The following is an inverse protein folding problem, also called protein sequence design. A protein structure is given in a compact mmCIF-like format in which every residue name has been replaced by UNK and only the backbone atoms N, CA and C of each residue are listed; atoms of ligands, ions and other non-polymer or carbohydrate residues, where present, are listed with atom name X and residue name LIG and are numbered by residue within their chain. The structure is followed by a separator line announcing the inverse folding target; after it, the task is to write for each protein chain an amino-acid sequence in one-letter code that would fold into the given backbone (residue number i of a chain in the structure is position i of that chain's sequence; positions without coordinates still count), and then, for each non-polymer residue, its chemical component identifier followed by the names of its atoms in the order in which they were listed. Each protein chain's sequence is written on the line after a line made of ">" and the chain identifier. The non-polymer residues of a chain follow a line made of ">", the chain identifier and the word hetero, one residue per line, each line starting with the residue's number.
data_IF_576847903997
#
_entry.id   IF_576847903997
#
_cell.length_a   1.000
_cell.length_b   1.000
_cell.length_c   1.000
_cell.angle_alpha   90.00
_cell.angle_beta   90.00
_cell.angle_gamma   90.00
#
_symmetry.space_group_name_H-M   'P 1'
#
loop_
_entity.id
_entity.type
_entity.pdbx_description
1 polymer ?
#
# COMPACT_ATOMS: atom_id res chain seq x y z
N UNK A 1 39.79 33.69 23.03
CA UNK A 1 39.98 33.02 21.29
C UNK A 1 40.32 31.26 21.36
N UNK A 2 40.47 30.66 22.34
CA UNK A 2 40.65 29.21 21.59
C UNK A 2 39.71 28.29 21.61
N UNK A 3 38.48 28.81 22.61
CA UNK A 3 36.43 28.15 22.70
C UNK A 3 36.24 28.35 21.29
N UNK A 4 36.54 29.36 20.27
CA UNK A 4 35.93 29.50 18.96
C UNK A 4 36.18 28.20 18.14
N UNK A 5 37.57 28.02 18.06
CA UNK A 5 38.42 27.20 17.06
C UNK A 5 38.18 25.87 16.98
N UNK A 6 37.42 25.34 18.68
CA UNK A 6 37.77 23.87 18.20
C UNK A 6 35.55 24.30 17.85
N UNK A 7 35.40 24.75 17.64
CA UNK A 7 33.49 24.38 17.11
C UNK A 7 33.46 24.85 15.92
N UNK A 8 34.54 25.95 15.12
CA UNK A 8 34.80 25.59 13.66
C UNK A 8 35.12 24.00 13.19
N UNK A 9 36.47 23.50 13.92
CA UNK A 9 36.69 22.23 13.83
C UNK A 9 35.94 21.08 13.82
N UNK A 10 34.73 21.29 15.01
CA UNK A 10 33.72 20.03 14.68
C UNK A 10 32.87 20.41 13.75
N UNK A 11 32.53 21.36 13.26
CA UNK A 11 31.22 21.79 12.24
C UNK A 11 32.38 21.04 10.95
N UNK A 12 33.52 21.28 10.35
CA UNK A 12 34.42 21.05 9.47
C UNK A 12 34.39 19.26 9.99
N UNK A 13 35.15 18.81 10.98
CA UNK A 13 34.88 17.25 11.02
C UNK A 13 33.28 16.77 10.72
N UNK A 14 32.64 16.98 10.51
CA UNK A 14 30.99 16.27 10.30
C UNK A 14 31.18 16.44 8.92
N UNK A 15 31.88 17.51 7.70
CA UNK A 15 31.80 18.04 6.45
C UNK A 15 33.23 17.00 5.84
N UNK A 16 33.77 16.63 6.20
CA UNK A 16 35.31 16.19 5.80
C UNK A 16 35.46 14.34 5.30
N UNK A 17 34.08 14.12 5.25
CA UNK A 17 34.45 12.54 4.43
C UNK A 17 33.78 12.17 3.38
N UNK A 18 34.07 13.00 1.96
CA UNK A 18 33.62 12.43 0.75
C UNK A 18 34.65 12.14 0.53
N UNK A 19 34.63 11.03 -0.13
CA UNK A 19 36.03 10.52 -0.81
C UNK A 19 35.78 10.06 -2.08
N UNK A 20 37.54 10.05 -3.32
CA UNK A 20 36.81 9.66 -4.37
C UNK A 20 37.08 8.38 -4.55
N UNK A 21 37.59 7.33 -3.52
CA UNK A 21 37.88 6.18 -3.19
C UNK A 21 36.79 4.95 -3.74
N UNK A 22 36.47 4.57 -4.62
CA UNK A 22 35.59 3.14 -4.62
C UNK A 22 35.67 2.20 -3.61
N UNK A 23 36.96 1.66 -3.26
CA UNK A 23 37.32 1.44 -1.66
C UNK A 23 36.60 1.65 -0.26
N UNK A 24 36.89 2.86 -0.51
CA UNK A 24 36.24 3.82 0.88
C UNK A 24 34.29 3.62 0.62
N UNK A 25 33.73 3.62 0.03
CA UNK A 25 32.65 4.28 -0.40
C UNK A 25 32.20 2.42 -0.37
N UNK A 26 32.59 1.28 -0.93
CA UNK A 26 32.16 -0.38 -0.63
C UNK A 26 32.18 -1.02 0.50
N UNK A 27 33.42 0.07 1.24
CA UNK A 27 33.81 -0.70 2.86
C UNK A 27 32.46 0.14 3.77
N UNK A 28 32.27 1.60 3.21
CA UNK A 28 30.86 2.36 4.40
C UNK A 28 30.04 1.58 3.76
N UNK A 29 29.46 0.91 2.80
CA UNK A 29 28.22 0.36 2.05
C UNK A 29 28.21 -1.05 3.22
N UNK A 30 29.37 -1.81 3.03
CA UNK A 30 29.55 -3.20 3.90
C UNK A 30 29.19 -2.72 5.40
N UNK A 31 29.55 -1.35 5.92
CA UNK A 31 29.82 -1.36 7.11
C UNK A 31 27.88 -0.91 7.72
N UNK A 32 27.63 -0.57 6.64
CA UNK A 32 25.96 -0.10 7.17
C UNK A 32 25.49 -1.45 7.45
N UNK A 33 24.02 -0.76 8.15
CA UNK A 33 22.96 -2.04 8.25
C UNK A 33 21.82 -2.27 6.94
N UNK A 34 21.94 -1.31 6.13
CA UNK A 34 21.25 -1.58 5.03
C UNK A 34 21.65 -0.31 4.02
N UNK A 35 21.05 -0.48 2.56
CA UNK A 35 21.81 0.55 1.72
C UNK A 35 20.95 1.62 1.92
N UNK A 36 19.77 1.34 2.50
CA UNK A 36 18.66 2.58 2.83
C UNK A 36 19.56 3.88 3.75
N UNK A 37 19.87 3.24 4.89
CA UNK A 37 20.39 3.26 6.11
C UNK A 37 22.14 4.56 5.54
N UNK A 38 22.73 3.84 4.49
CA UNK A 38 23.66 4.34 3.92
C UNK A 38 23.30 5.63 3.55
N UNK A 39 22.64 5.68 1.97
CA UNK A 39 22.38 6.75 1.15
C UNK A 39 21.38 7.32 1.95
N UNK A 40 20.59 7.60 3.53
CA UNK A 40 19.88 8.32 4.12
C UNK A 40 21.96 9.43 5.16
N UNK A 41 22.05 8.49 5.25
CA UNK A 41 23.17 9.00 6.61
C UNK A 41 24.80 9.85 5.45
N UNK A 42 24.66 9.48 4.31
CA UNK A 42 26.05 9.70 3.07
C UNK A 42 25.13 11.10 2.56
N UNK A 43 23.91 11.44 2.54
CA UNK A 43 23.40 12.19 1.37
C UNK A 43 23.95 13.20 1.26
N UNK A 44 25.14 14.16 1.79
CA UNK A 44 25.69 15.28 1.43
C UNK A 44 26.95 14.68 0.41
N UNK A 45 27.50 13.68 0.38
CA UNK A 45 28.86 12.98 -0.17
C UNK A 45 27.85 12.49 -1.52
N UNK A 46 26.91 12.77 -2.20
CA UNK A 46 25.70 11.73 -3.20
C UNK A 46 26.86 11.80 -4.19
N UNK A 47 27.61 12.82 -4.79
CA UNK A 47 28.14 13.24 -5.82
C UNK A 47 29.60 12.24 -6.29
N UNK A 48 29.99 11.80 -5.10
CA UNK A 48 31.49 11.15 -4.56
C UNK A 48 31.09 9.79 -4.30
N UNK A 49 29.72 9.25 -3.36
CA UNK A 49 29.92 7.98 -3.70
C UNK A 49 28.66 7.17 -5.00
N UNK A 50 28.10 8.42 -5.64
CA UNK A 50 27.24 7.40 -6.60
C UNK A 50 28.19 6.62 -7.68
N UNK A 51 29.45 7.46 -8.21
CA UNK A 51 30.24 6.99 -8.92
C UNK A 51 30.56 5.92 -8.53
N UNK A 52 31.04 5.22 -7.30
CA UNK A 52 31.61 4.39 -6.71
C UNK A 52 30.65 3.08 -6.43
N UNK A 53 29.12 3.24 -6.40
CA UNK A 53 28.20 2.41 -6.58
C UNK A 53 28.18 1.51 -7.73
N UNK A 54 28.12 0.05 -7.37
CA UNK A 54 27.89 -1.27 -8.71
C UNK A 54 26.64 -0.98 -9.24
N UNK A 55 26.74 -1.68 -10.38
CA UNK A 55 25.52 -1.44 -11.22
C UNK A 55 24.39 -1.57 -10.13
N UNK A 56 24.11 -2.79 -9.94
CA UNK A 56 22.98 -3.13 -8.96
C UNK A 56 22.14 -2.11 -7.78
N UNK A 57 23.38 -1.82 -7.26
CA UNK A 57 23.28 -0.09 -6.44
C UNK A 57 22.84 0.94 -6.82
N UNK A 58 23.03 1.25 -8.34
CA UNK A 58 22.74 2.36 -8.85
C UNK A 58 21.76 1.93 -9.61
N UNK A 59 21.63 0.58 -9.96
CA UNK A 59 19.44 0.59 -10.48
C UNK A 59 18.71 0.40 -9.25
N UNK A 60 19.03 0.93 -7.84
CA UNK A 60 18.88 1.29 -6.33
C UNK A 60 18.15 2.01 -6.16
N UNK A 61 19.10 2.81 -5.92
CA UNK A 61 19.58 4.50 -6.00
C UNK A 61 18.25 4.89 -6.96
N UNK A 62 18.71 4.82 -8.62
CA UNK A 62 17.91 5.46 -9.23
C UNK A 62 16.12 5.07 -8.81
N UNK A 63 16.15 3.52 -8.59
CA UNK A 63 14.41 3.60 -8.87
C UNK A 63 13.93 4.68 -7.69
N UNK A 64 14.45 4.56 -6.64
CA UNK A 64 13.95 5.23 -5.46
C UNK A 64 13.87 6.73 -5.37
N UNK A 65 14.99 7.17 -6.01
CA UNK A 65 15.17 8.60 -6.09
C UNK A 65 14.61 9.39 -7.80
N UNK A 66 13.70 8.43 -8.59
CA UNK A 66 13.47 8.83 -9.52
C UNK A 66 11.96 9.85 -9.69
N UNK A 67 11.84 10.98 -9.67
CA UNK A 67 13.13 12.03 -11.07
C UNK A 67 13.66 12.48 -10.07
N UNK A 68 15.08 13.04 -10.73
CA UNK A 68 15.98 13.57 -9.93
C UNK A 68 15.57 15.35 -9.48
N UNK A 69 16.11 15.57 -8.68
CA UNK A 69 16.43 17.24 -8.46
C UNK A 69 15.84 17.56 -7.01
N UNK A 70 15.48 16.44 -5.81
CA UNK A 70 15.00 16.52 -4.46
C UNK A 70 16.28 17.49 -4.06
N UNK A 71 15.46 17.96 -2.84
CA UNK A 71 15.96 18.61 -2.06
C UNK A 71 16.21 17.60 -1.06
N UNK A 72 17.52 18.13 -0.08
CA UNK A 72 17.87 17.02 0.71
C UNK A 72 16.76 16.23 1.93
N UNK A 73 15.47 17.02 2.37
CA UNK A 73 14.24 16.63 3.02
C UNK A 73 13.57 15.86 2.19
N UNK A 74 13.12 15.88 0.93
CA UNK A 74 12.21 14.71 -0.05
C UNK A 74 13.34 14.07 -0.26
N UNK A 75 14.52 13.93 -0.29
CA UNK A 75 15.56 12.67 -0.66
C UNK A 75 14.90 11.80 0.41
N UNK A 76 15.47 12.59 1.46
CA UNK A 76 15.51 11.74 2.98
C UNK A 76 14.24 10.60 3.17
N UNK A 77 13.01 11.31 2.79
CA UNK A 77 11.68 10.78 2.74
C UNK A 77 11.42 10.11 1.96
N UNK A 78 11.94 10.00 1.14
CA UNK A 78 11.40 8.89 0.32
C UNK A 78 12.80 7.49 0.78
N UNK A 79 13.39 7.49 1.34
CA UNK A 79 14.35 6.71 2.17
C UNK A 79 13.56 5.95 2.98
N UNK A 80 13.25 6.63 3.54
CA UNK A 80 11.91 6.61 4.98
C UNK A 80 11.23 6.17 4.24
N UNK A 81 10.22 6.23 3.75
CA UNK A 81 9.09 5.99 3.14
C UNK A 81 8.89 4.41 2.72
N UNK A 82 10.14 4.10 1.96
CA UNK A 82 10.28 2.83 1.52
C UNK A 82 10.72 1.83 2.12
N UNK A 83 11.71 1.67 3.82
CA UNK A 83 12.24 1.15 4.57
C UNK A 83 11.12 1.30 5.69
N UNK A 84 10.12 2.03 5.68
CA UNK A 84 8.81 1.77 6.89
C UNK A 84 8.26 0.90 6.20
N UNK A 85 7.55 0.05 7.80
CA UNK A 85 6.68 -0.58 7.92
C UNK A 85 5.85 0.20 7.80
N UNK A 86 3.79 -0.17 7.70
CA UNK A 86 2.89 0.59 7.71
C UNK A 86 2.48 1.30 8.98
N UNK A 87 2.60 0.71 9.78
CA UNK A 87 2.30 1.55 11.18
C UNK A 87 3.23 2.56 10.97
N UNK A 88 4.63 2.63 11.68
CA UNK A 88 5.45 3.93 11.22
C UNK A 88 5.35 4.48 9.90
N UNK A 89 5.03 4.17 8.91
CA UNK A 89 4.85 4.78 7.81
C UNK A 89 3.63 6.13 8.42
N UNK A 90 2.45 5.88 8.30
CA UNK A 90 1.83 6.67 8.83
C UNK A 90 1.66 7.28 10.18
N UNK A 91 2.07 6.90 10.78
CA UNK A 91 2.99 7.75 12.16
C UNK A 91 3.40 8.71 11.93
N UNK A 92 4.69 8.83 10.93
CA UNK A 92 5.94 9.90 10.40
C UNK A 92 5.79 10.49 9.26
N UNK A 93 4.27 10.06 8.09
CA UNK A 93 3.38 10.65 7.27
C UNK A 93 2.03 10.61 7.68
N UNK A 94 1.49 11.14 8.25
CA UNK A 94 0.42 11.22 9.56
C UNK A 94 -0.68 12.16 8.51
N UNK A 95 -0.21 12.74 7.57
CA UNK A 95 -1.29 13.16 6.48
C UNK A 95 -1.72 12.65 5.66
N UNK A 96 -1.28 11.65 5.49
CA UNK A 96 -2.57 10.55 4.94
C UNK A 96 -3.29 10.07 5.67
N UNK A 97 -3.34 9.82 7.00
CA UNK A 97 -4.19 9.61 8.11
C UNK A 97 -5.27 11.47 8.31
N UNK A 98 -5.17 11.85 7.52
CA UNK A 98 -5.75 13.85 8.03
C UNK A 98 -7.59 13.42 7.98
N UNK A 99 -7.92 11.86 8.08
CA UNK A 99 -9.10 11.80 8.17
C UNK A 99 -9.86 12.01 9.55
N UNK A 100 -9.57 10.74 10.61
CA UNK A 100 -9.31 11.10 11.67
C UNK A 100 -9.65 12.28 12.49
N UNK A 101 -8.48 13.12 12.35
CA UNK A 101 -7.93 14.14 12.64
C UNK A 101 -9.09 15.65 12.46
N UNK A 102 -9.73 15.75 11.04
CA UNK A 102 -10.51 16.37 10.20
C UNK A 102 -11.80 15.99 10.74
N UNK A 103 -11.80 14.63 10.94
CA UNK A 103 -13.71 14.85 11.10
C UNK A 103 -14.28 13.95 12.20
N UNK A 104 -13.29 13.53 13.68
CA UNK A 104 -13.59 13.15 14.58
C UNK A 104 -14.93 13.74 15.71
N UNK A 105 -14.58 15.20 15.61
CA UNK A 105 -15.63 15.81 16.02
C UNK A 105 -17.19 15.26 15.34
N UNK A 106 -17.49 14.80 14.00
CA UNK A 106 -18.62 14.60 13.50
C UNK A 106 -18.98 12.58 13.61
N UNK A 107 -17.85 12.17 14.51
CA UNK A 107 -18.20 10.83 15.47
C UNK A 107 -19.44 11.29 16.52
N UNK A 108 -20.54 10.40 16.08
CA UNK A 108 -21.32 10.79 17.47
C UNK A 108 -21.49 9.60 18.09
N UNK A 109 -22.06 10.61 19.56
CA UNK A 109 -21.69 9.80 20.65
C UNK A 109 -22.01 8.51 20.71
N UNK A 110 -23.21 8.14 20.15
CA UNK A 110 -23.35 6.66 19.64
C UNK A 110 -22.31 5.81 19.42
N UNK A 111 -22.07 6.17 18.37
CA UNK A 111 -20.85 5.70 17.80
C UNK A 111 -19.67 5.09 18.41
N UNK A 112 -19.16 6.50 19.41
CA UNK A 112 -17.87 6.52 20.15
C UNK A 112 -18.18 5.39 20.87
N UNK A 113 -19.43 5.30 21.88
CA UNK A 113 -19.81 4.64 22.25
C UNK A 113 -19.43 2.77 22.12
N UNK A 114 -20.03 2.87 20.54
CA UNK A 114 -20.06 1.51 20.35
C UNK A 114 -18.22 0.71 19.62
N UNK A 115 -17.73 2.06 19.53
CA UNK A 115 -16.06 1.95 19.50
C UNK A 115 -15.50 1.16 20.94
N UNK A 116 -15.96 2.35 22.09
CA UNK A 116 -15.37 2.07 23.00
C UNK A 116 -15.54 0.44 23.71
N UNK A 117 -17.00 0.46 23.63
CA UNK A 117 -17.62 -1.31 24.00
C UNK A 117 -16.59 -2.45 23.30
N UNK A 118 -16.52 -2.41 21.96
CA UNK A 118 -16.13 -2.68 21.10
C UNK A 118 -14.18 -3.38 21.21
N UNK A 119 -13.63 -2.47 21.86
CA UNK A 119 -11.75 -2.21 22.39
C UNK A 119 -12.31 -2.59 23.77
N UNK A 120 -13.17 -3.37 24.44
CA UNK A 120 -13.20 -3.77 25.98
C UNK A 120 -13.21 -2.47 27.20
N UNK A 121 -13.85 -1.23 26.83
CA UNK A 121 -13.94 -0.48 27.69
C UNK A 121 -14.99 -0.94 28.23
N UNK A 122 -14.77 -1.30 29.74
CA UNK A 122 -15.82 -1.26 30.84
C UNK A 122 -16.95 0.21 31.11
N UNK A 123 -16.59 1.02 31.04
CA UNK A 123 -17.19 2.41 31.04
C UNK A 123 -16.74 3.31 30.14
N UNK A 124 -17.83 4.09 30.05
CA UNK A 124 -18.22 4.99 28.78
C UNK A 124 -17.07 5.97 29.41
N UNK A 125 -16.13 6.37 28.34
CA UNK A 125 -15.39 7.53 28.44
C UNK A 125 -15.87 8.41 27.58
N UNK A 126 -15.88 9.87 28.54
CA UNK A 126 -16.57 11.04 27.51
C UNK A 126 -15.57 11.36 26.12
N UNK A 127 -16.33 12.00 25.15
CA UNK A 127 -15.97 12.16 24.45
C UNK A 127 -14.17 12.92 24.23
N UNK A 128 -14.36 13.78 24.63
CA UNK A 128 -13.36 15.19 25.66
C UNK A 128 -11.97 14.21 25.39
N UNK A 129 -12.72 13.38 27.07
CA UNK A 129 -11.21 12.69 27.80
C UNK A 129 -10.88 11.75 26.78
N UNK A 130 -11.78 10.78 26.03
CA UNK A 130 -11.35 9.59 24.91
C UNK A 130 -10.08 10.60 23.64
N UNK A 131 -10.36 11.72 23.18
CA UNK A 131 -9.95 12.44 21.95
C UNK A 131 -8.53 12.99 22.87
N UNK A 132 -8.57 13.56 24.44
CA UNK A 132 -7.38 14.06 24.84
C UNK A 132 -6.68 12.77 25.55
N UNK A 133 -7.10 11.55 25.94
CA UNK A 133 -5.85 10.65 25.77
C UNK A 133 -5.39 9.71 24.47
N UNK A 134 -6.05 9.81 23.35
CA UNK A 134 -5.51 9.86 22.09
C UNK A 134 -4.34 10.53 21.79
N UNK A 135 -4.59 11.58 21.86
CA UNK A 135 -3.49 12.68 21.79
C UNK A 135 -2.13 12.77 22.76
N UNK A 136 -2.31 12.20 23.92
CA UNK A 136 -1.36 12.20 25.21
C UNK A 136 -0.67 10.91 24.96
N UNK A 137 -1.15 9.86 24.57
CA UNK A 137 -0.67 8.60 23.89
C UNK A 137 -0.06 8.72 22.39
N UNK A 138 -0.15 9.82 21.34
CA UNK A 138 0.22 9.84 20.09
C UNK A 138 -0.21 8.98 19.72
N UNK A 139 -1.92 8.29 19.50
CA UNK A 139 -2.22 7.53 19.01
C UNK A 139 -3.37 8.41 17.58
N UNK A 140 -2.99 9.31 17.67
CA UNK A 140 -4.46 9.97 17.06
C UNK A 140 -3.72 10.30 15.36
N UNK A 141 -2.99 8.98 15.15
CA UNK A 141 -2.53 8.99 13.46
C UNK A 141 -2.63 7.62 13.71
N UNK A 142 -2.64 6.14 14.89
CA UNK A 142 -3.05 5.17 14.54
C UNK A 142 -4.08 4.81 13.73
N UNK A 143 -3.84 4.88 12.51
CA UNK A 143 -4.54 4.03 11.73
C UNK A 143 -5.54 2.79 11.91
N UNK A 144 -4.48 1.89 12.16
CA UNK A 144 -5.00 0.42 12.42
C UNK A 144 -5.80 0.40 13.90
N UNK A 145 -5.53 1.04 14.83
CA UNK A 145 -6.37 1.27 15.67
C UNK A 145 -8.00 2.06 15.90
N UNK A 146 -7.86 3.23 14.96
CA UNK A 146 -8.98 4.57 14.51
C UNK A 146 -9.91 3.91 13.54
N UNK A 147 -9.39 2.48 12.56
CA UNK A 147 -10.20 2.27 11.34
C UNK A 147 -11.57 2.22 11.38
N UNK A 148 -12.08 1.36 12.73
CA UNK A 148 -13.51 1.71 12.79
C UNK A 148 -14.27 3.19 13.34
N UNK A 149 -13.80 4.26 13.59
CA UNK A 149 -13.75 5.27 13.29
C UNK A 149 -13.77 5.85 12.40
N UNK A 150 -12.77 5.84 11.51
CA UNK A 150 -12.37 6.46 10.44
C UNK A 150 -13.49 5.96 10.02
N UNK A 151 -13.63 4.68 9.25
CA UNK A 151 -15.07 4.13 8.30
C UNK A 151 -16.08 5.02 8.60
N UNK A 152 -16.62 4.98 9.69
CA UNK A 152 -17.93 5.44 10.40
C UNK A 152 -18.10 7.08 9.49
N UNK A 153 -17.19 7.78 9.83
CA UNK A 153 -16.79 9.37 9.76
C UNK A 153 -16.98 9.12 7.95
N UNK A 154 -16.63 8.44 7.30
CA UNK A 154 -15.94 8.33 5.69
C UNK A 154 -17.58 7.64 5.09
N UNK A 155 -18.55 7.41 5.51
CA UNK A 155 -19.33 7.51 5.23
C UNK A 155 -20.92 8.24 5.23
N UNK A 156 -20.36 8.98 6.34
CA UNK A 156 -21.71 9.75 6.11
C UNK A 156 -21.64 11.28 5.98
N UNK A 157 -20.36 11.81 5.26
CA UNK A 157 -20.21 13.31 4.73
C UNK A 157 -19.47 12.84 3.04
N UNK A 158 -19.42 12.17 2.26
CA UNK A 158 -18.19 12.34 0.97
C UNK A 158 -16.94 12.74 0.79
N UNK A 159 -16.84 13.33 1.91
CA UNK A 159 -15.35 14.18 1.99
C UNK A 159 -13.96 13.87 1.17
N UNK A 160 -14.06 12.74 0.82
CA UNK A 160 -12.77 11.90 0.32
C UNK A 160 -11.58 12.98 -0.75
N UNK A 161 -12.95 13.30 -1.47
CA UNK A 161 -12.10 14.48 -2.75
C UNK A 161 -10.99 15.04 -2.16
N UNK A 162 -11.75 15.84 -1.19
CA UNK A 162 -11.02 17.42 -0.75
C UNK A 162 -9.71 17.13 0.35
N UNK A 163 -9.94 15.98 0.93
CA UNK A 163 -8.99 15.28 1.44
C UNK A 163 -7.86 14.65 1.02
N UNK A 164 -7.94 14.42 -0.45
CA UNK A 164 -7.65 13.54 -1.36
C UNK A 164 -6.56 14.37 -2.01
N UNK A 165 -7.15 15.90 -1.90
CA UNK A 165 -6.41 16.70 -2.97
C UNK A 165 -5.32 17.19 -1.74
N UNK A 166 -6.07 17.64 -0.54
CA UNK A 166 -4.71 17.71 0.50
C UNK A 166 -3.32 17.06 0.42
N UNK A 167 -3.85 15.59 0.44
CA UNK A 167 -2.47 14.70 0.36
C UNK A 167 -2.28 14.57 -0.62
N UNK A 168 -2.30 14.53 -2.23
CA UNK A 168 -1.45 14.99 -3.15
C UNK A 168 -0.68 16.51 -2.81
N UNK A 169 -0.90 17.40 -2.63
CA UNK A 169 -0.43 18.26 -2.41
C UNK A 169 0.83 18.25 -0.92
N UNK A 170 0.75 17.84 -0.16
CA UNK A 170 1.71 17.05 1.13
C UNK A 170 2.46 16.39 0.56
N UNK A 171 1.97 14.95 -0.35
CA UNK A 171 3.06 14.49 -1.36
C UNK A 171 3.99 15.01 -2.00
N UNK A 172 3.48 16.07 -2.60
CA UNK A 172 4.77 16.75 -3.43
C UNK A 172 5.34 17.34 -2.72
N UNK A 173 4.95 18.44 -1.72
CA UNK A 173 6.08 18.39 -0.68
C UNK A 173 6.84 17.89 -0.28
N UNK A 174 6.18 16.68 0.60
CA UNK A 174 7.28 15.73 1.48
C UNK A 174 8.54 14.87 0.47
N UNK A 175 7.91 14.68 -0.48
CA UNK A 175 8.65 13.45 -2.02
C UNK A 175 9.57 14.38 -2.45
N UNK A 176 9.14 15.28 -3.07
CA UNK A 176 9.26 15.90 -4.37
C UNK A 176 8.98 15.06 -5.73
N UNK A 177 7.54 14.96 -5.40
CA UNK A 177 6.62 14.09 -6.38
C UNK A 177 5.89 15.48 -7.43
N UNK A 178 5.45 15.00 -8.77
CA UNK A 178 4.97 15.57 -9.42
C UNK A 178 3.78 14.74 -10.03
N UNK A 179 2.56 15.60 -9.57
CA UNK A 179 1.10 14.94 -9.48
C UNK A 179 0.83 14.51 -11.25
N UNK A 180 0.19 13.19 -11.18
CA UNK A 180 0.20 12.81 -12.77
C UNK A 180 1.59 11.87 -13.19
N UNK A 181 2.51 12.39 -12.80
CA UNK A 181 3.93 12.28 -13.25
C UNK A 181 4.60 11.00 -13.47
N UNK A 182 4.55 9.66 -13.89
CA UNK A 182 4.89 8.14 -14.29
C UNK A 182 6.09 8.03 -14.70
N UNK A 183 6.58 6.67 -14.48
CA UNK A 183 8.00 7.01 -14.91
C UNK A 183 7.96 6.62 -16.68
N UNK A 184 8.97 6.36 -17.01
CA UNK A 184 9.34 6.23 -17.91
C UNK A 184 9.94 4.22 -18.61
N UNK A 185 10.11 4.24 -19.71
CA UNK A 185 10.20 3.01 -19.92
C UNK A 185 11.37 2.11 -19.38
N UNK A 186 12.71 2.91 -18.87
CA UNK A 186 14.03 2.68 -18.23
C UNK A 186 13.68 2.44 -16.82
N UNK A 187 13.09 3.45 -16.26
CA UNK A 187 12.75 3.04 -14.79
C UNK A 187 11.47 1.99 -14.42
N UNK A 188 10.58 1.85 -15.57
CA UNK A 188 10.11 0.83 -15.23
C UNK A 188 10.69 -0.60 -15.24
N UNK A 189 11.94 -0.60 -16.06
CA UNK A 189 12.64 -1.43 -16.53
C UNK A 189 13.83 -2.05 -15.37
N UNK A 190 13.98 -0.38 -14.57
CA UNK A 190 14.77 -0.93 -13.51
C UNK A 190 14.02 -1.45 -12.20
N UNK A 191 12.71 -0.91 -12.12
CA UNK A 191 11.74 -1.30 -11.05
C UNK A 191 10.86 -2.52 -10.63
N UNK A 192 10.93 -3.10 -12.29
CA UNK A 192 10.42 -4.57 -12.46
C UNK A 192 11.68 -5.69 -11.72
N UNK A 193 12.77 -5.22 -12.29
CA UNK A 193 14.03 -6.13 -11.77
C UNK A 193 14.73 -5.94 -10.59
N UNK A 194 14.43 -5.11 -9.73
CA UNK A 194 14.99 -4.49 -8.60
C UNK A 194 13.86 -5.18 -7.50
N UNK A 195 12.27 -5.29 -8.36
CA UNK A 195 11.49 -5.95 -7.05
C UNK A 195 10.73 -7.15 -7.66
N UNK A 196 12.11 -8.05 -8.29
CA UNK A 196 11.46 -9.38 -8.74
C UNK A 196 10.69 -10.49 -7.95
N UNK A 197 11.27 -10.61 -6.48
CA UNK A 197 11.15 -10.64 -5.28
C UNK A 197 10.02 -11.04 -4.85
N UNK A 198 9.83 -9.48 -4.76
CA UNK A 198 8.32 -8.82 -4.14
C UNK A 198 6.93 -9.52 -4.93
N UNK A 199 7.61 -9.50 -6.67
CA UNK A 199 6.33 -9.35 -7.81
C UNK A 199 6.07 -11.00 -7.88
N UNK A 200 6.91 -11.58 -7.44
CA UNK A 200 6.73 -13.70 -7.59
C UNK A 200 6.43 -14.12 -6.16
N UNK A 201 6.95 -13.75 -5.52
CA UNK A 201 6.12 -14.06 -3.79
C UNK A 201 4.49 -13.70 -4.24
N UNK A 202 3.95 -12.29 -4.28
CA UNK A 202 2.55 -12.06 -4.38
C UNK A 202 1.73 -13.06 -5.93
N UNK A 203 3.12 -12.99 -6.86
CA UNK A 203 2.22 -13.86 -7.77
C UNK A 203 1.70 -14.97 -7.95
N UNK A 204 2.97 -15.94 -7.18
CA UNK A 204 2.58 -17.85 -7.03
C UNK A 204 1.56 -17.62 -5.69
N UNK A 205 1.71 -16.77 -4.57
CA UNK A 205 0.38 -17.22 -4.00
C UNK A 205 -1.14 -16.56 -4.66
N UNK A 206 -1.34 -15.13 -5.78
CA UNK A 206 -2.26 -14.78 -6.38
C UNK A 206 -2.39 -15.73 -7.12
N UNK A 207 -1.67 -16.76 -8.14
CA UNK A 207 -1.75 -17.72 -9.09
C UNK A 207 -2.85 -19.03 -8.36
N UNK A 208 -2.35 -19.23 -7.11
CA UNK A 208 -3.33 -20.46 -6.62
C UNK A 208 -4.58 -19.82 -6.36
N UNK A 209 -4.44 -18.78 -5.75
CA UNK A 209 -6.48 -18.22 -5.77
C UNK A 209 -7.02 -17.93 -6.88
N UNK A 210 -6.54 -17.19 -7.72
CA UNK A 210 -6.89 -16.94 -9.17
C UNK A 210 -7.14 -18.60 -9.96
N UNK A 211 -6.59 -19.76 -9.51
CA UNK A 211 -6.38 -20.80 -10.46
C UNK A 211 -5.82 -20.83 -12.11
N UNK A 212 -5.04 -19.78 -11.84
CA UNK A 212 -4.06 -19.39 -13.34
C UNK A 212 -2.71 -20.09 -12.44
N UNK A 213 -1.34 -19.68 -14.17
CA UNK A 213 -0.27 -20.22 -14.08
C UNK A 213 0.06 -19.06 -13.05
N UNK A 214 1.33 -19.27 -12.74
CA UNK A 214 2.25 -17.89 -11.43
C UNK A 214 2.82 -16.98 -12.47
N UNK A 215 3.19 -17.56 -13.84
CA UNK A 215 3.81 -16.47 -15.20
C UNK A 215 1.97 -15.72 -15.35
N UNK A 216 1.31 -16.26 -15.35
CA UNK A 216 0.03 -15.13 -16.04
C UNK A 216 -0.16 -14.44 -14.77
N UNK A 217 0.07 -14.53 -13.55
CA UNK A 217 -0.72 -13.87 -12.30
C UNK A 217 0.38 -12.67 -12.34
N UNK A 218 2.07 -12.89 -12.58
CA UNK A 218 3.33 -12.16 -12.88
C UNK A 218 2.78 -11.23 -13.60
N UNK A 219 2.54 -11.63 -15.09
CA UNK A 219 2.05 -10.53 -16.22
C UNK A 219 0.77 -9.97 -15.85
N UNK A 220 -0.18 -10.22 -15.30
CA UNK A 220 -1.27 -9.36 -14.66
C UNK A 220 -0.40 -8.15 -13.62
N UNK A 221 0.39 -8.63 -12.60
CA UNK A 221 0.51 -7.25 -11.86
C UNK A 221 1.90 -6.52 -12.74
N UNK A 222 2.62 -7.12 -13.30
CA UNK A 222 3.68 -6.47 -14.69
C UNK A 222 2.90 -5.43 -15.36
N UNK A 223 1.96 -5.68 -16.21
CA UNK A 223 0.83 -5.04 -16.74
C UNK A 223 -0.22 -3.46 -16.13
N UNK A 224 -0.07 -3.74 -15.18
CA UNK A 224 -1.18 -2.74 -13.74
C UNK A 224 -0.60 -2.02 -13.99
N UNK A 225 1.10 -2.35 -13.08
CA UNK A 225 1.68 -1.21 -13.12
C UNK A 225 2.73 -1.02 -14.18
N UNK A 226 2.62 -1.30 -15.12
CA UNK A 226 3.16 -0.47 -16.32
C UNK A 226 1.71 0.90 -16.59
N UNK A 227 0.34 0.37 -16.44
CA UNK A 227 0.17 1.40 -16.94
C UNK A 227 -0.71 2.22 -16.18
N UNK A 228 -0.02 1.95 -14.63
CA UNK A 228 -0.85 3.32 -13.40
C UNK A 228 0.45 3.71 -13.67
N UNK A 229 1.51 3.50 -12.97
CA UNK A 229 3.00 3.82 -12.76
C UNK A 229 4.14 4.07 -13.84
N UNK A 230 4.13 3.31 -14.35
CA UNK A 230 5.42 2.78 -15.05
C UNK A 230 6.41 2.76 -14.12
N UNK A 231 6.17 2.02 -12.91
CA UNK A 231 8.06 2.30 -12.22
C UNK A 231 7.83 3.18 -11.44
N UNK A 232 7.43 4.38 -11.68
CA UNK A 232 7.18 5.35 -10.42
C UNK A 232 7.09 5.08 -9.05
N UNK A 233 7.84 5.09 -8.29
CA UNK A 233 7.38 4.04 -6.89
C UNK A 233 6.65 5.36 -6.23
N UNK A 234 6.91 6.68 -6.24
CA UNK A 234 6.32 7.77 -5.94
C UNK A 234 5.16 7.99 -6.75
N UNK A 235 4.65 7.60 -7.76
CA UNK A 235 3.49 8.15 -8.33
C UNK A 235 2.46 8.28 -7.80
N UNK A 236 2.24 9.84 -7.75
CA UNK A 236 0.86 10.16 -7.32
C UNK A 236 -0.36 11.01 -8.17
N UNK A 237 -1.80 10.67 -8.31
CA UNK A 237 -2.77 11.00 -9.62
C UNK A 237 -2.79 12.50 -8.55
N UNK A 238 -3.59 13.05 -10.24
CA UNK A 238 -4.23 14.08 -9.65
C UNK A 238 -5.69 13.78 -8.93
N UNK A 239 -6.27 12.80 -8.23
CA UNK A 239 -7.20 12.33 -7.76
C UNK A 239 -6.94 11.71 -6.60
N UNK A 240 -5.78 11.32 -6.09
CA UNK A 240 -5.41 10.88 -4.57
C UNK A 240 -5.56 9.45 -4.97
N UNK A 241 -4.95 9.00 -6.00
CA UNK A 241 -4.26 7.11 -6.00
C UNK A 241 -2.81 7.67 -6.30
N UNK A 242 -2.53 6.66 -4.95
CA UNK A 242 -0.65 6.83 -4.56
C UNK A 242 0.02 5.79 -4.98
N UNK A 243 1.22 5.57 -4.99
CA UNK A 243 2.49 4.22 -5.16
C UNK A 243 2.29 4.02 -6.77
N UNK A 244 3.33 3.02 -6.85
CA UNK A 244 3.34 1.99 -7.89
C UNK A 244 1.89 1.52 -8.55
N UNK A 245 0.52 0.85 -7.70
CA UNK A 245 -0.22 0.45 -7.96
C UNK A 245 -1.64 1.38 -8.31
N UNK A 246 -1.02 2.46 -7.89
CA UNK A 246 -2.29 3.72 -7.93
C UNK A 246 -3.50 3.36 -7.01
N UNK A 247 -3.86 3.25 -5.90
CA UNK A 247 -4.65 3.21 -5.25
C UNK A 247 -4.75 4.03 -4.40
N UNK A 248 -6.52 4.13 -4.19
CA UNK A 248 -6.20 5.57 -3.66
C UNK A 248 -6.24 5.26 -1.96
N UNK A 249 -6.11 6.65 -0.93
CA UNK A 249 -5.88 6.04 0.18
C UNK A 249 -7.14 5.11 0.82
N UNK A 250 -8.14 5.27 0.50
CA UNK A 250 -9.50 4.64 1.36
C UNK A 250 -8.98 3.20 0.81
N UNK A 251 -8.42 3.16 -0.09
CA UNK A 251 -7.94 1.51 -0.23
C UNK A 251 -7.05 1.07 0.60
N UNK A 252 -5.81 1.87 0.13
CA UNK A 252 -4.35 1.40 1.54
C UNK A 252 -5.34 1.47 2.71
N UNK A 253 -5.62 2.34 3.23
CA UNK A 253 -6.10 2.10 4.52
C UNK A 253 -7.36 1.52 5.23
N UNK A 254 -8.57 1.36 4.22
CA UNK A 254 -9.50 0.61 4.37
C UNK A 254 -10.13 -0.78 4.02
N UNK A 255 -9.59 -0.85 3.19
CA UNK A 255 -9.38 -2.79 3.12
C UNK A 255 -8.79 -3.65 3.39
N UNK A 256 -8.90 -4.11 4.73
CA UNK A 256 -8.16 -4.64 5.68
C UNK A 256 -7.00 -4.06 6.23
N UNK A 257 -5.74 -4.13 6.90
CA UNK A 257 -4.80 -3.69 7.40
C UNK A 257 -4.37 -2.75 7.02
N UNK A 258 -4.12 -1.57 7.15
CA UNK A 258 -3.39 -0.65 6.23
C UNK A 258 -2.08 -0.70 5.88
N UNK A 259 -1.48 0.04 4.98
CA UNK A 259 -0.63 -0.64 3.86
C UNK A 259 0.43 0.42 3.83
N UNK A 260 1.53 0.66 3.61
CA UNK A 260 2.12 1.44 3.00
C UNK A 260 2.34 1.79 1.73
N UNK A 261 1.92 2.88 0.49
CA UNK A 261 1.70 3.15 -0.70
C UNK A 261 3.18 2.80 -1.37
N UNK A 262 4.06 3.48 -0.72
CA UNK A 262 5.62 3.32 -1.61
C UNK A 262 6.40 1.43 -1.16
N UNK A 263 5.69 1.22 -0.24
CA UNK A 263 6.14 -0.04 -0.31
C UNK A 263 5.45 -1.11 -1.53
N UNK A 264 6.47 -1.25 -2.05
CA UNK A 264 6.10 -2.38 -3.36
C UNK A 264 5.41 -3.22 -2.81
N UNK A 265 5.96 -4.20 -2.24
CA UNK A 265 5.07 -5.39 -1.56
C UNK A 265 3.79 -5.43 -0.90
N UNK A 266 3.62 -3.94 -0.21
CA UNK A 266 2.49 -3.82 0.51
C UNK A 266 1.54 -3.11 -0.61
N UNK A 267 2.04 -2.92 -1.75
CA UNK A 267 0.68 -2.58 -3.01
C UNK A 267 0.38 -3.21 -3.54
N UNK A 268 1.46 -4.54 -4.14
CA UNK A 268 0.86 -5.62 -5.18
C UNK A 268 0.03 -6.21 -3.70
N UNK A 269 0.50 -6.31 -2.51
CA UNK A 269 -0.90 -7.46 -1.66
C UNK A 269 -2.20 -6.92 -1.29
N UNK A 270 -2.04 -5.11 -1.64
CA UNK A 270 -3.58 -4.50 -1.92
C UNK A 270 -4.06 -4.70 -2.97
N UNK A 271 -3.65 -4.76 -4.01
CA UNK A 271 -3.85 -5.21 -5.39
C UNK A 271 -4.11 -6.29 -5.42
N UNK A 272 -3.71 -7.52 -4.81
CA UNK A 272 -4.08 -8.62 -5.62
C UNK A 272 -4.93 -9.18 -4.51
N UNK A 273 -5.44 -8.72 -3.35
CA UNK A 273 -6.67 -9.03 -2.80
C UNK A 273 -7.57 -8.43 -3.22
N UNK A 274 -8.05 -7.49 -3.81
CA UNK A 274 -8.95 -6.80 -4.93
C UNK A 274 -9.25 -7.94 -5.68
N UNK A 275 -8.25 -8.60 -6.57
CA UNK A 275 -8.36 -9.82 -7.53
C UNK A 275 -8.85 -11.02 -7.00
N UNK A 276 -8.51 -11.22 -5.73
CA UNK A 276 -8.88 -12.54 -4.86
C UNK A 276 -10.69 -12.38 -4.76
N UNK A 277 -10.33 -10.84 -4.27
CA UNK A 277 -11.99 -10.74 -3.58
C UNK A 277 -12.91 -10.83 -5.01
N UNK A 278 -12.52 -10.22 -6.27
CA UNK A 278 -13.66 -10.08 -7.61
C UNK A 278 -13.68 -12.12 -8.00
N UNK A 279 -12.91 -12.76 -7.86
CA UNK A 279 -12.61 -13.46 -8.08
C UNK A 279 -13.61 -14.79 -7.62
N UNK A 280 -13.86 -14.43 -6.19
CA UNK A 280 -14.44 -15.44 -5.46
C UNK A 280 -15.73 -15.13 -5.37
N UNK A 281 -16.59 -13.52 -6.27
CA UNK A 281 -17.72 -13.33 -6.63
C UNK A 281 -18.32 -13.98 -8.07
N UNK A 282 -17.40 -14.64 -8.44
CA UNK A 282 -17.78 -15.70 -9.91
C UNK A 282 -17.48 -14.81 -10.69
N UNK A 283 -16.21 -13.65 -10.85
CA UNK A 283 -15.71 -12.99 -11.82
C UNK A 283 -14.79 -13.20 -12.52
N UNK A 284 -14.41 -13.34 -13.68
CA UNK A 284 -13.08 -13.20 -14.69
C UNK A 284 -12.39 -12.15 -14.01
N UNK A 285 -10.92 -12.59 -14.55
CA UNK A 285 -10.10 -11.47 -14.19
C UNK A 285 -9.90 -10.56 -15.13
N UNK A 286 -10.78 -10.48 -16.34
CA UNK A 286 -11.01 -9.03 -16.81
C UNK A 286 -11.75 -8.62 -16.74
N UNK A 287 -13.09 -8.85 -16.00
CA UNK A 287 -14.19 -8.24 -14.95
C UNK A 287 -13.30 -7.49 -14.13
N UNK A 288 -12.22 -7.77 -12.93
CA UNK A 288 -11.63 -7.45 -12.06
C UNK A 288 -10.71 -6.77 -12.47
N UNK A 289 -10.32 -6.31 -13.72
CA UNK A 289 -9.15 -5.14 -14.35
C UNK A 289 -10.24 -4.10 -14.46
N UNK A 290 -11.48 -4.74 -14.96
CA UNK A 290 -12.18 -2.94 -15.11
C UNK A 290 -13.05 -2.25 -14.39
N UNK A 291 -13.18 -3.83 -12.66
CA UNK A 291 -13.74 -3.27 -11.51
C UNK A 291 -12.40 -2.25 -10.46
N UNK A 292 -11.28 -3.05 -10.61
CA UNK A 292 -10.35 -2.09 -10.32
C UNK A 292 -10.22 -0.63 -11.00
N UNK A 293 -10.61 -0.51 -12.09
CA UNK A 293 -10.20 1.25 -12.72
C UNK A 293 -11.11 1.66 -12.42
N UNK A 294 -12.32 1.36 -12.95
CA UNK A 294 -14.06 2.17 -12.86
C UNK A 294 -14.73 1.93 -11.88
N UNK A 295 -14.18 0.74 -10.59
CA UNK A 295 -15.30 0.49 -9.71
C UNK A 295 -16.79 -0.20 -9.94
N UNK A 296 -16.51 -0.24 -11.69
CA UNK A 296 -17.81 -1.44 -11.70
C UNK A 296 -17.21 -2.44 -12.52
N UNK A 297 -17.74 -3.41 -12.04
CA UNK A 297 -18.23 -5.21 -12.89
C UNK A 297 -18.03 -5.24 -14.56
N UNK A 298 -19.37 -4.12 -14.71
CA UNK A 298 -19.93 -4.23 -16.32
C UNK A 298 -19.45 -3.16 -17.10
N UNK A 299 -18.89 -2.23 -16.66
CA UNK A 299 -18.40 -0.92 -17.83
C UNK A 299 -17.57 -1.57 -18.22
N UNK A 300 -17.52 -1.29 -19.68
CA UNK A 300 -17.34 -1.57 -21.37
C UNK A 300 -17.20 -3.21 -21.75
N UNK A 301 -18.36 -3.49 -21.40
CA UNK A 301 -19.63 -4.92 -21.80
C UNK A 301 -20.21 -4.70 -22.84
N UNK A 302 -20.30 -4.74 -23.57
CA UNK A 302 -20.99 -4.68 -25.12
C UNK A 302 -20.93 -3.01 -26.17
N UNK A 303 -19.40 -2.62 -25.63
CA UNK A 303 -19.16 -1.14 -26.53
C UNK A 303 -19.49 -0.27 -26.17
N UNK A 304 -20.39 0.02 -25.17
CA UNK A 304 -20.91 1.02 -24.31
C UNK A 304 -19.77 1.53 -23.12
N UNK A 305 -19.66 3.06 -23.89
CA UNK A 305 -18.45 3.50 -23.61
C UNK A 305 -17.24 3.28 -23.71
N UNK A 306 -17.07 2.77 -24.69
CA UNK A 306 -15.54 2.06 -25.69
C UNK A 306 -14.72 3.51 -25.54
N UNK A 307 -14.98 4.64 -26.17
CA UNK A 307 -13.91 5.83 -25.72
C UNK A 307 -13.46 6.46 -24.58
N UNK A 308 -13.98 5.80 -23.46
CA UNK A 308 -14.06 5.87 -21.78
C UNK A 308 -12.38 5.86 -21.63
N UNK A 309 -12.07 6.34 -20.81
CA UNK A 309 -10.39 6.33 -20.02
C UNK A 309 -9.79 4.90 -19.42
N UNK A 310 -11.45 4.45 -18.77
CA UNK A 310 -11.25 3.09 -17.53
C UNK A 310 -11.49 1.59 -19.01
N UNK A 311 -12.13 1.93 -20.52
CA UNK A 311 -12.65 1.68 -21.50
C UNK A 311 -10.66 1.23 -22.10
N UNK A 312 -10.31 2.05 -22.13
CA UNK A 312 -8.49 2.42 -22.77
C UNK A 312 -7.94 1.76 -22.11
N UNK A 313 -7.72 2.06 -20.70
CA UNK A 313 -7.17 0.81 -19.75
C UNK A 313 -7.33 -0.66 -20.39
N UNK A 314 -8.82 -0.72 -20.12
CA UNK A 314 -8.80 -2.61 -19.91
C UNK A 314 -8.62 -2.93 -21.07
N UNK A 315 -8.41 -2.12 -22.30
CA UNK A 315 -8.03 -2.55 -23.78
C UNK A 315 -6.68 -2.90 -24.17
N UNK A 316 -6.00 -1.63 -23.64
CA UNK A 316 -4.68 -1.59 -23.49
C UNK A 316 -4.05 -2.96 -22.44
N UNK A 317 -4.23 -2.86 -21.48
CA UNK A 317 -4.42 -4.05 -20.81
C UNK A 317 -4.79 -5.76 -21.18
N UNK A 318 -5.71 -5.58 -22.11
CA UNK A 318 -5.87 -7.22 -22.99
C UNK A 318 -4.86 -7.19 -23.83
N UNK A 319 -4.54 -6.43 -24.80
CA UNK A 319 -3.53 -6.29 -25.53
C UNK A 319 -2.22 -6.75 -25.09
N UNK A 320 -1.94 -5.94 -24.00
CA UNK A 320 -0.83 -6.39 -23.22
C UNK A 320 -0.79 -7.67 -22.84
N UNK A 321 -1.89 -8.72 -22.16
CA UNK A 321 -2.19 -9.69 -21.78
C UNK A 321 -1.87 -10.96 -23.36
N UNK A 322 -2.72 -10.22 -24.61
CA UNK A 322 -2.45 -11.40 -25.49
C UNK A 322 -1.03 -11.31 -26.21
N UNK A 323 -0.20 -9.83 -26.54
CA UNK A 323 0.69 -10.03 -26.70
C UNK A 323 1.76 -10.94 -25.66
N UNK A 324 1.61 -11.02 -24.89
CA UNK A 324 2.54 -11.79 -24.13
C UNK A 324 2.44 -13.18 -23.17
N UNK A 325 1.03 -13.19 -24.36
CA UNK A 325 0.71 -14.49 -23.91
C UNK A 325 1.70 -15.88 -24.20
N UNK A 326 2.74 -15.90 -24.80
CA UNK A 326 3.80 -16.49 -25.09
C UNK A 326 5.43 -16.23 -24.78
N UNK A 327 5.37 -15.36 -24.14
CA UNK A 327 6.47 -15.05 -23.13
C UNK A 327 6.72 -15.88 -22.26
N UNK A 328 7.77 -16.79 -22.11
CA UNK A 328 7.68 -17.50 -21.07
C UNK A 328 9.11 -17.28 -19.79
N UNK A 329 9.73 -16.01 -19.59
CA UNK A 329 10.52 -15.43 -18.90
C UNK A 329 10.32 -14.27 -18.34
N UNK A 330 10.55 -13.83 -17.10
CA UNK A 330 10.68 -12.05 -16.83
C UNK A 330 11.39 -11.37 -17.92
N UNK A 331 12.70 -12.11 -18.22
CA UNK A 331 13.55 -11.21 -18.87
C UNK A 331 12.89 -10.68 -20.69
N UNK A 332 12.46 -12.00 -21.32
CA UNK A 332 11.27 -11.47 -22.24
C UNK A 332 10.29 -10.52 -21.89
N UNK A 333 9.30 -10.37 -20.61
CA UNK A 333 8.48 -9.73 -20.70
C UNK A 333 8.70 -8.27 -20.46
N UNK A 334 9.89 -8.30 -19.48
CA UNK A 334 10.22 -6.32 -19.38
C UNK A 334 10.91 -6.04 -20.94
N UNK A 335 11.66 -6.83 -21.24
CA UNK A 335 12.07 -6.46 -22.82
C UNK A 335 11.02 -5.90 -23.84
N UNK A 336 9.66 -7.11 -23.59
CA UNK A 336 8.88 -6.43 -24.70
C UNK A 336 8.08 -5.30 -24.17
N UNK A 337 8.16 -5.16 -22.71
CA UNK A 337 7.52 -3.59 -22.56
C UNK A 337 8.10 -2.60 -22.15
N UNK A 338 9.44 -2.80 -22.64
CA UNK A 338 10.77 -1.11 -22.23
C UNK A 338 11.74 -1.05 -23.18
N UNK A 339 11.69 -2.57 -23.99
CA UNK A 339 13.44 -2.44 -25.02
C UNK A 339 14.18 -2.50 -24.07
N UNK A 340 14.36 -2.93 -22.82
CA UNK A 340 15.47 -3.49 -21.67
C UNK A 340 15.28 -4.12 -20.61
N UNK A 341 16.11 -4.61 -20.46
CA UNK A 341 15.88 -5.62 -19.00
C UNK A 341 17.18 -5.35 -18.33
N UNK A 342 16.91 -5.29 -16.71
CA UNK A 342 17.70 -5.27 -16.12
C UNK A 342 17.83 -6.46 -14.88
N UNK A 343 17.22 -7.72 -15.14
CA UNK A 343 17.40 -8.83 -14.41
C UNK A 343 18.80 -9.66 -14.40
N UNK A 344 19.43 -9.44 -13.03
CA UNK A 344 20.36 -9.81 -12.69
C UNK A 344 20.95 -10.25 -11.56
N UNK A 345 21.79 -11.23 -11.28
CA UNK A 345 21.16 -12.48 -9.88
C UNK A 345 21.75 -11.13 -9.09
N UNK A 346 23.16 -10.15 -8.63
CA UNK A 346 23.30 -9.33 -8.01
C UNK A 346 22.60 -8.18 -7.56
N UNK A 347 20.89 -8.13 -8.26
CA UNK A 347 20.34 -7.14 -7.00
C UNK A 347 19.52 -8.26 -6.30
N UNK A 348 19.48 -9.42 -5.92
CA UNK A 348 19.03 -10.06 -4.98
C UNK A 348 19.12 -10.30 -4.04
N UNK A 349 21.01 -10.37 -3.79
CA UNK A 349 21.82 -10.25 -2.99
C UNK A 349 22.11 -8.60 -2.07
N UNK A 350 21.33 -7.74 -2.62
CA UNK A 350 21.07 -6.01 -2.46
C UNK A 350 21.06 -6.13 -1.02
N UNK A 351 21.77 -5.56 0.17
CA UNK A 351 21.55 -5.47 1.77
C UNK A 351 20.48 -4.43 1.77
N UNK A 352 19.29 -4.94 1.40
CA UNK A 352 17.78 -3.36 0.84
C UNK A 352 17.04 -4.05 2.32
N UNK A 353 16.09 -2.85 3.07
CA UNK A 353 14.98 -3.57 3.49
C UNK A 353 14.10 -4.21 2.58
N UNK A 354 13.69 -5.28 3.20
CA UNK A 354 12.96 -6.28 2.64
C UNK A 354 11.12 -6.37 3.63
N UNK A 355 10.28 -5.74 2.41
CA UNK A 355 8.86 -6.18 3.89
C UNK A 355 8.76 -7.61 4.03
N UNK A 356 8.47 -8.51 5.12
CA UNK A 356 8.11 -9.50 5.78
C UNK A 356 6.56 -9.76 5.42
N UNK A 357 6.11 -8.59 4.67
CA UNK A 357 4.44 -9.17 4.69
C UNK A 357 3.68 -9.94 4.01
N UNK A 358 3.29 -11.03 3.70
CA UNK A 358 2.59 -11.96 3.06
C UNK A 358 1.25 -11.63 2.94
N UNK A 359 0.71 -12.18 1.65
CA UNK A 359 -0.57 -12.33 1.15
C UNK A 359 -1.46 -12.80 1.68
N UNK A 360 -1.83 -12.27 2.86
CA UNK A 360 -3.26 -12.63 3.68
C UNK A 360 -4.37 -12.69 2.48
N UNK A 361 -5.14 -13.20 3.29
CA UNK A 361 -6.95 -12.84 2.30
C UNK A 361 -7.07 -11.52 2.91
N UNK A 362 -7.73 -10.96 1.68
CA UNK A 362 -8.51 -9.64 1.95
C UNK A 362 -9.43 -9.99 3.44
N UNK A 363 -9.63 -9.29 4.21
CA UNK A 363 -9.93 -9.55 5.42
C UNK A 363 -10.29 -8.33 6.18
N UNK A 364 -11.45 -7.43 5.54
CA UNK A 364 -12.24 -7.15 6.82
C UNK A 364 -12.87 -7.78 8.03
N UNK A 365 -12.64 -7.13 9.62
CA UNK A 365 -13.51 -8.16 9.88
C UNK A 365 -14.73 -7.42 10.18
N UNK A 366 -15.54 -8.82 10.23
CA UNK A 366 -16.89 -8.46 10.12
C UNK A 366 -17.52 -9.71 11.18
N UNK A 367 -18.57 -9.75 11.52
CA UNK A 367 -19.24 -11.02 11.99
C UNK A 367 -19.99 -11.42 11.13
N UNK A 368 -19.68 -12.75 11.48
CA UNK A 368 -20.69 -14.32 10.85
C UNK A 368 -21.59 -14.39 11.16
N UNK A 369 -22.72 -13.94 11.06
CA UNK A 369 -24.37 -13.74 11.26
C UNK A 369 -24.84 -15.36 11.17
N UNK A 370 -25.54 -16.02 11.99
CA UNK A 370 -26.43 -17.50 11.55
C UNK A 370 -27.38 -17.11 11.33
N UNK A 371 -27.92 -17.41 9.62
CA UNK A 371 -29.51 -17.31 9.45
C UNK A 371 -30.21 -18.36 9.43
N UNK A 372 -30.17 -19.57 10.24
CA UNK A 372 -30.63 -21.07 10.79
C UNK A 372 -29.87 -21.36 11.35
N UNK A 373 -30.49 -22.70 11.64
CA UNK A 373 -30.18 -23.50 13.35
C UNK A 373 -28.81 -24.07 13.19
N UNK A 374 -27.68 -23.99 12.01
CA UNK A 374 -26.33 -24.67 12.49
C UNK A 374 -25.40 -23.36 12.83
N UNK A 375 -24.54 -24.30 13.56
CA UNK A 375 -23.95 -23.73 14.77
C UNK A 375 -24.31 -23.18 15.91
N UNK A 376 -25.50 -23.00 15.81
CA UNK A 376 -26.37 -22.31 17.09
C UNK A 376 -26.21 -22.17 18.71
N UNK A 377 -25.24 -23.53 18.65
CA UNK A 377 -24.67 -23.43 20.08
C UNK A 377 -23.38 -22.53 20.01
N UNK A 378 -22.76 -22.06 19.01
CA UNK A 378 -21.56 -21.03 19.23
C UNK A 378 -21.76 -20.16 18.99
N UNK A 379 -23.00 -19.72 18.84
CA UNK A 379 -23.29 -18.41 18.52
C UNK A 379 -23.51 -17.40 19.80
N UNK A 380 -23.43 -16.25 19.74
CA UNK A 380 -23.90 -15.27 21.17
C UNK A 380 -24.59 -14.42 20.25
N UNK A 381 -25.40 -13.75 21.07
CA UNK A 381 -26.26 -12.33 20.98
C UNK A 381 -25.44 -11.38 20.66
N UNK A 382 -25.92 -10.31 19.22
CA UNK A 382 -25.48 -9.09 19.36
C UNK A 382 -26.26 -8.12 18.89
N UNK A 383 -25.49 -6.73 19.23
CA UNK A 383 -26.78 -5.71 18.68
C UNK A 383 -26.07 -4.94 17.07
N UNK A 384 -26.78 -4.99 16.73
CA UNK A 384 -26.64 -3.91 15.66
C UNK A 384 -26.77 -2.23 16.10
N UNK A 385 -26.16 -1.13 15.77
CA UNK A 385 -25.64 0.12 16.19
C UNK A 385 -27.10 0.62 16.24
N UNK A 386 -28.25 0.38 15.28
CA UNK A 386 -29.49 1.01 15.79
C UNK A 386 -30.75 -0.18 17.22
N UNK A 387 -29.77 -1.10 17.84
CA UNK A 387 -30.61 -1.87 18.43
C UNK A 387 -31.21 -3.13 18.49
N UNK A 388 -31.38 -3.71 16.75
CA UNK A 388 -31.80 -5.11 16.47
C UNK A 388 -30.80 -6.43 16.74
N UNK A 389 -30.89 -7.41 17.27
CA UNK A 389 -30.47 -8.21 17.37
C UNK A 389 -30.22 -9.48 16.72
N UNK A 390 -28.70 -10.16 16.56
CA UNK A 390 -28.77 -11.24 15.93
C UNK A 390 -27.91 -11.90 16.01
N UNK A 391 -27.81 -13.13 16.04
CA UNK A 391 -26.74 -14.22 16.82
C UNK A 391 -25.47 -14.25 16.16
N UNK A 392 -24.74 -14.22 15.95
CA UNK A 392 -23.27 -14.26 15.59
C UNK A 392 -22.13 -15.54 16.29
N UNK A 393 -21.10 -15.37 15.22
CA UNK A 393 -20.00 -16.58 15.74
C UNK A 393 -18.81 -15.52 16.39
N UNK A 394 -19.72 -13.85 16.70
CA UNK A 394 -18.43 -13.03 16.82
C UNK A 394 -17.74 -12.47 15.74
N UNK A 395 -16.94 -11.69 16.06
CA UNK A 395 -16.09 -10.64 15.29
C UNK A 395 -14.46 -11.65 14.83
N UNK A 396 -14.87 -11.95 13.18
CA UNK A 396 -14.01 -12.70 12.59
C UNK A 396 -13.41 -11.93 11.42
N UNK A 397 -12.14 -12.47 10.81
CA UNK A 397 -11.83 -12.22 9.72
C UNK A 397 -12.60 -12.29 8.43
N UNK A 398 -13.00 -11.90 7.61
CA UNK A 398 -13.63 -12.30 6.18
C UNK A 398 -13.66 -13.18 5.31
N UNK A 399 -11.82 -13.96 5.47
CA UNK A 399 -11.85 -15.62 5.26
C UNK A 399 -12.23 -16.27 5.72
N UNK A 400 -12.56 -16.12 7.14
CA UNK A 400 -12.72 -17.47 8.10
C UNK A 400 -14.05 -17.25 7.94
N UNK A 401 -15.02 -16.31 7.90
CA UNK A 401 -16.47 -16.21 7.35
C UNK A 401 -16.58 -17.00 5.97
N UNK A 402 -15.64 -16.95 4.64
CA UNK A 402 -15.51 -17.80 3.73
C UNK A 402 -15.31 -18.80 3.99
N UNK A 403 -14.54 -19.45 4.64
CA UNK A 403 -14.03 -21.13 5.30
C UNK A 403 -15.63 -21.71 5.59
N UNK A 404 -16.45 -20.75 6.63
CA UNK A 404 -17.31 -21.36 7.10
C UNK A 404 -18.35 -21.46 6.12
N UNK A 405 -18.75 -20.55 5.15
CA UNK A 405 -19.87 -20.32 4.03
C UNK A 405 -19.18 -21.21 2.87
N UNK A 406 -18.06 -21.60 3.00
CA UNK A 406 -17.96 -22.77 2.05
C UNK A 406 -17.95 -24.14 2.97
N UNK A 407 -17.87 -24.29 3.96
CA UNK A 407 -17.95 -25.69 4.62
C UNK A 407 -19.93 -26.19 4.92
N UNK A 408 -20.37 -24.89 5.45
CA UNK A 408 -21.95 -24.57 5.82
C UNK A 408 -22.76 -24.06 5.22
N UNK A 409 -22.59 -23.50 3.70
CA UNK A 409 -23.28 -23.25 2.84
C UNK A 409 -23.35 -21.55 2.90
N UNK A 410 -23.65 -20.65 2.14
CA UNK A 410 -23.52 -19.03 2.15
C UNK A 410 -24.94 -18.73 2.45
N UNK A 411 -26.15 -19.54 2.37
CA UNK A 411 -27.48 -19.21 2.88
C UNK A 411 -27.62 -19.71 4.66
N UNK A 412 -26.85 -20.26 5.11
CA UNK A 412 -26.61 -20.60 6.90
C UNK A 412 -25.83 -19.48 7.11
N UNK A 413 -24.51 -19.18 6.74
CA UNK A 413 -23.35 -18.23 7.08
C UNK A 413 -23.29 -16.59 6.45
N UNK A 414 -24.21 -15.53 6.93
CA UNK A 414 -24.71 -14.41 6.45
C UNK A 414 -23.60 -13.66 7.19
N UNK A 415 -23.37 -12.16 6.76
CA UNK A 415 -22.68 -11.61 7.15
C UNK A 415 -23.16 -9.71 7.24
N UNK A 416 -22.20 -9.43 8.39
CA UNK A 416 -22.71 -8.32 9.08
C UNK A 416 -21.25 -7.37 9.54
N UNK A 417 -21.65 -6.19 8.55
CA UNK A 417 -20.10 -5.31 8.89
C UNK A 417 -19.72 -4.96 11.02
N UNK A 418 -18.77 -4.63 10.83
CA UNK A 418 -18.09 -4.48 12.72
C UNK A 418 -18.97 -3.22 12.79
N UNK A 419 -18.69 -2.14 11.61
CA UNK A 419 -19.22 -0.81 12.23
C UNK A 419 -20.59 -0.62 11.97
N UNK A 420 -21.40 -2.20 11.99
CA UNK A 420 -23.56 -2.34 12.25
C UNK A 420 -23.43 -2.76 13.68
N UNK A 421 -22.31 -2.68 14.21
CA UNK A 421 -22.33 -3.83 15.49
C UNK A 421 -22.17 -3.21 16.38
N UNK A 422 -22.87 -3.29 17.80
CA UNK A 422 -22.78 -2.75 18.91
C UNK A 422 -22.56 -3.96 19.75
N UNK A 423 -21.76 -4.49 21.06
CA UNK A 423 -21.57 -5.17 21.94
C UNK A 423 -22.83 -4.61 23.09
#
# INVERSE_FOLDING_TARGET
>A
MRQFFFLFLFSIALYANCSNSKAFWQSKIAQSQTLESFFMQHYACQRSFYPALNNAQKIYFDTVTYSNGLTQEQYQNRWYAIALEDEPFFKRFGFFNNYFTTHKNSISPRELSCFQKQQGFYQKVSKAHFYRALSLQGREDDVSYLYPLIRWSYENKGIDMDLSAKRVHYAEQVFGIQRGKVGNNEQFARFIALFDEEYSAVASTLAQRLHVSELTAYKLLVIITYLESRGNLFAVSKTGAFGSMQLTLHYYMMYGEPNNPFNPKSSLIKLANKFVHYHRIGRSIEASVIAYKSGSLEKCRNGFGAKSADCKYYNDYKFYMAKMKHLQSKREISRFMTGKSYFYPALRTLNRVKSQKTLRDYEPYQYAVLKKGTLAHKAKKSLYLSGESFFSLGKMKRSEIYRLQDQYGKANIGVVSDKKVCW
#
